data_IF_586541037689
#
_entry.id   IF_586541037689
#
_cell.length_a   1.000
_cell.length_b   1.000
_cell.length_c   1.000
_cell.angle_alpha   90.00
_cell.angle_beta   90.00
_cell.angle_gamma   90.00
#
_symmetry.space_group_name_H-M   'P 1'
#
loop_
_entity.id
_entity.type
_entity.pdbx_description
1 polymer ?
#
# COMPACT_ATOMS: atom_id res chain seq x y z
N UNK A 1 -8.04 3.65 43.13
CA UNK A 1 -8.34 4.82 42.46
C UNK A 1 -8.07 3.61 41.58
N UNK A 2 -9.32 3.38 40.74
CA UNK A 2 -9.47 2.63 39.60
C UNK A 2 -8.96 3.37 38.40
N UNK A 3 -7.95 3.49 37.65
CA UNK A 3 -7.27 3.31 36.38
C UNK A 3 -8.38 3.20 35.37
N UNK A 4 -9.50 4.01 34.87
CA UNK A 4 -10.72 3.87 34.14
C UNK A 4 -9.73 3.70 32.47
N UNK A 5 -9.55 2.65 32.10
CA UNK A 5 -8.91 2.59 30.63
C UNK A 5 -10.02 3.26 29.44
N UNK A 6 -9.05 4.25 28.98
CA UNK A 6 -9.76 5.48 28.15
C UNK A 6 -9.65 4.62 26.78
N UNK A 7 -10.76 3.89 26.33
CA UNK A 7 -11.59 3.32 25.46
C UNK A 7 -12.23 4.42 24.53
N UNK A 8 -11.30 4.43 23.27
CA UNK A 8 -11.62 5.76 22.05
C UNK A 8 -12.63 4.61 21.26
N UNK A 9 -13.78 5.01 21.02
CA UNK A 9 -14.67 4.40 19.95
C UNK A 9 -14.91 5.00 19.05
N UNK A 10 -14.75 4.47 17.66
CA UNK A 10 -15.17 5.12 16.77
C UNK A 10 -15.93 4.58 16.30
N UNK A 11 -16.76 5.45 15.55
CA UNK A 11 -18.08 4.95 14.64
C UNK A 11 -17.84 4.59 13.03
N UNK A 12 -17.80 3.38 12.67
CA UNK A 12 -17.60 2.66 11.04
C UNK A 12 -18.92 3.53 10.43
N UNK A 13 -19.41 3.85 10.50
CA UNK A 13 -20.74 4.36 9.39
C UNK A 13 -20.50 6.43 9.36
N UNK A 14 -19.14 6.61 9.96
CA UNK A 14 -18.13 8.02 10.01
C UNK A 14 -16.99 7.63 9.61
N UNK A 15 -16.72 6.35 9.36
CA UNK A 15 -15.73 6.23 8.55
C UNK A 15 -15.32 6.55 6.80
N UNK A 16 -15.09 7.26 6.62
CA UNK A 16 -15.03 7.32 4.83
C UNK A 16 -13.50 6.79 4.52
N UNK A 17 -13.22 5.86 3.66
CA UNK A 17 -12.19 5.28 3.77
C UNK A 17 -11.72 5.71 2.31
N UNK A 18 -10.69 6.76 1.81
CA UNK A 18 -10.70 6.84 0.43
C UNK A 18 -9.56 6.04 0.23
N UNK A 19 -9.94 5.84 -0.98
CA UNK A 19 -9.24 5.18 -1.99
C UNK A 19 -7.70 5.24 -2.04
N UNK A 20 -7.37 6.68 -1.59
CA UNK A 20 -5.94 6.75 -1.05
C UNK A 20 -5.40 6.35 -0.27
N UNK A 21 -6.30 5.63 0.62
CA UNK A 21 -5.55 5.44 1.89
C UNK A 21 -5.03 3.50 1.52
N UNK A 22 -5.28 2.90 0.34
CA UNK A 22 -5.32 1.65 0.18
C UNK A 22 -3.43 1.59 -0.14
N UNK A 23 -3.13 0.90 0.81
CA UNK A 23 -1.40 0.62 0.42
C UNK A 23 -1.04 -0.96 0.14
N UNK A 24 -0.18 -1.33 -0.39
CA UNK A 24 0.35 -2.65 -0.82
C UNK A 24 1.69 -2.65 -0.36
N UNK A 25 2.08 -4.00 0.34
CA UNK A 25 3.56 -3.87 0.12
C UNK A 25 4.39 -4.42 -0.84
N UNK A 26 5.81 -4.17 -0.76
CA UNK A 26 6.38 -4.69 -2.12
C UNK A 26 6.68 -6.24 -1.81
N UNK A 27 6.52 -6.60 -1.02
CA UNK A 27 6.25 -8.30 -0.52
C UNK A 27 5.31 -8.70 -1.10
N UNK A 28 4.09 -8.24 -0.72
CA UNK A 28 2.80 -8.59 -0.81
C UNK A 28 2.51 -8.80 -2.48
N UNK A 29 3.08 -7.77 -3.24
CA UNK A 29 3.34 -7.66 -4.87
C UNK A 29 4.29 -9.13 -5.37
N UNK A 30 4.83 -9.36 -4.82
CA UNK A 30 5.86 -10.25 -4.99
C UNK A 30 5.02 -11.91 -4.47
N UNK A 31 4.60 -11.69 -3.55
CA UNK A 31 3.67 -12.94 -3.71
C UNK A 31 2.32 -13.09 -4.70
N UNK A 32 1.79 -11.88 -4.58
CA UNK A 32 0.64 -12.22 -5.89
C UNK A 32 1.20 -12.37 -7.51
N UNK A 33 2.80 -12.17 -7.60
CA UNK A 33 3.78 -12.96 -8.97
C UNK A 33 4.28 -12.03 -9.39
N UNK A 34 4.33 -10.79 -9.09
CA UNK A 34 5.12 -9.45 -9.79
C UNK A 34 6.91 -9.44 -9.25
N UNK A 35 7.32 -9.90 -10.03
CA UNK A 35 8.56 -9.97 -10.12
C UNK A 35 9.33 -9.18 -9.46
N UNK A 36 10.12 -9.12 -8.18
CA UNK A 36 11.22 -8.22 -7.83
C UNK A 36 11.61 -7.23 -8.67
N UNK A 37 12.77 -8.01 -9.84
CA UNK A 37 13.07 -7.38 -10.71
C UNK A 37 12.19 -6.54 -11.41
N UNK A 38 10.82 -6.51 -11.67
CA UNK A 38 9.98 -5.68 -12.11
C UNK A 38 9.86 -4.44 -11.60
N UNK A 39 9.67 -4.72 -10.00
CA UNK A 39 8.58 -3.57 -9.08
C UNK A 39 10.32 -2.65 -8.89
N UNK A 40 11.60 -3.61 -8.89
CA UNK A 40 12.51 -2.09 -9.03
C UNK A 40 12.64 -1.42 -10.49
N UNK A 41 12.96 -2.26 -11.49
CA UNK A 41 12.63 -1.70 -12.63
C UNK A 41 11.68 0.47 -12.51
N UNK A 42 10.64 -0.43 -12.12
CA UNK A 42 9.33 0.30 -12.01
C UNK A 42 9.31 1.66 -10.70
N UNK A 43 9.84 1.63 -9.92
CA UNK A 43 10.93 2.04 -9.40
C UNK A 43 11.94 3.04 -9.71
N UNK A 44 13.06 2.23 -10.18
CA UNK A 44 14.15 3.32 -11.06
C UNK A 44 13.60 4.14 -12.33
N UNK A 45 12.72 4.12 -13.27
CA UNK A 45 11.52 4.87 -14.17
C UNK A 45 10.80 5.51 -13.62
N UNK A 46 10.64 5.55 -11.80
CA UNK A 46 9.66 6.43 -11.19
C UNK A 46 7.92 6.30 -11.75
N UNK A 47 7.85 4.72 -11.95
CA UNK A 47 6.26 4.36 -12.74
C UNK A 47 5.51 4.09 -11.28
N UNK A 48 6.40 3.89 -10.24
CA UNK A 48 5.26 3.75 -9.10
C UNK A 48 6.51 4.42 -8.02
N UNK A 49 6.01 4.84 -7.09
CA UNK A 49 6.53 5.65 -5.94
C UNK A 49 6.72 4.92 -4.27
N UNK A 50 7.49 4.98 -3.84
CA UNK A 50 7.35 4.93 -2.67
C UNK A 50 6.44 5.64 -1.22
N UNK A 51 5.07 5.06 -0.87
CA UNK A 51 4.49 5.76 0.13
C UNK A 51 4.83 5.80 1.16
N UNK A 52 5.50 4.64 2.02
CA UNK A 52 5.56 4.73 3.38
C UNK A 52 6.56 3.36 3.56
N UNK A 53 7.80 3.18 4.27
CA UNK A 53 8.15 2.76 4.74
C UNK A 53 8.27 2.51 6.56
N UNK A 54 7.72 1.07 6.67
CA UNK A 54 7.19 0.26 7.83
C UNK A 54 8.08 -0.87 7.71
N UNK A 55 8.21 -1.09 9.15
CA UNK A 55 9.07 -2.44 9.49
C UNK A 55 9.77 -2.78 8.39
N UNK A 56 11.00 -2.16 7.94
CA UNK A 56 11.69 -2.29 6.76
C UNK A 56 11.19 -2.57 5.32
N UNK A 57 9.53 -2.21 5.19
CA UNK A 57 8.81 -2.99 4.29
C UNK A 57 8.56 -1.62 3.40
N UNK A 58 8.92 -1.55 2.03
CA UNK A 58 8.25 -0.79 1.05
C UNK A 58 6.73 -0.70 0.87
N UNK A 59 5.76 0.43 0.94
CA UNK A 59 4.34 0.26 0.93
C UNK A 59 4.42 0.93 -0.45
N UNK A 60 3.59 0.85 -1.43
CA UNK A 60 2.84 2.12 -2.50
C UNK A 60 1.54 1.90 -2.35
N UNK A 61 0.79 2.97 -3.05
CA UNK A 61 -0.31 3.07 -3.11
C UNK A 61 -0.95 1.96 -3.58
N UNK A 62 -2.06 1.27 -3.54
CA UNK A 62 -2.64 -0.09 -4.58
C UNK A 62 -2.98 1.13 -5.90
N UNK A 63 -3.35 2.07 -6.36
CA UNK A 63 -3.83 2.84 -6.99
C UNK A 63 -2.71 2.91 -8.04
N UNK A 64 -1.36 3.42 -7.70
CA UNK A 64 0.21 3.16 -8.54
C UNK A 64 0.47 2.35 -8.83
N UNK A 65 0.06 1.09 -8.41
CA UNK A 65 0.93 -0.35 -8.62
C UNK A 65 -0.32 -0.47 -9.51
N UNK A 66 -1.48 -0.63 -9.75
CA UNK A 66 -2.79 -0.84 -10.34
C UNK A 66 -2.84 -0.38 -11.41
N UNK A 67 -2.22 0.92 -11.70
CA UNK A 67 -1.70 1.72 -12.86
C UNK A 67 -0.98 0.93 -13.90
N UNK A 68 -0.06 0.98 -12.60
CA UNK A 68 1.47 0.27 -13.72
C UNK A 68 0.96 -0.79 -14.25
N UNK A 69 0.22 -2.00 -13.46
CA UNK A 69 -0.54 -3.12 -14.31
C UNK A 69 -0.80 -3.40 -15.65
N UNK A 70 -1.22 -2.41 -15.32
CA UNK A 70 -2.56 -2.05 -16.98
C UNK A 70 -1.70 -1.48 -17.80
N UNK A 71 -0.49 -0.30 -17.38
CA UNK A 71 -0.33 0.74 -18.36
C UNK A 71 1.07 -0.42 -19.04
N UNK A 72 1.62 -1.02 -18.43
CA UNK A 72 2.76 -1.89 -18.81
C UNK A 72 2.41 -3.28 -19.45
N UNK A 73 1.03 -3.69 -19.91
CA UNK A 73 0.10 -5.05 -20.40
C UNK A 73 0.88 -6.12 -19.44
N UNK A 74 0.92 -6.26 -17.75
CA UNK A 74 1.30 -7.12 -17.44
C UNK A 74 0.20 -8.58 -17.32
N UNK A 75 -0.97 -7.96 -17.33
CA UNK A 75 -2.18 -8.65 -17.50
C UNK A 75 -2.89 -8.47 -18.96
#
# INVERSE_FOLDING_TARGET
MSDYNEYNYVNPNKLSLDWECLIVSKTDMVLDGVPNELINSWMDREIIQPFSIKNNEINFRTKDVWEALNTQNWY
#
